data_IF_252428690806
#
_entry.id   IF_252428690806
#
_cell.length_a   1.000
_cell.length_b   1.000
_cell.length_c   1.000
_cell.angle_alpha   90.00
_cell.angle_beta   90.00
_cell.angle_gamma   90.00
#
_symmetry.space_group_name_H-M   'P 1'
#
loop_
_entity.id
_entity.type
_entity.pdbx_description
1 polymer ?
#
# COMPACT_ATOMS: atom_id res chain seq x y z
N UNK A 1 -9.22 2.72 7.39
CA UNK A 1 -8.87 2.24 6.24
C UNK A 1 -7.18 1.36 6.09
N UNK A 2 -7.17 0.55 5.67
CA UNK A 2 -5.78 -0.54 5.60
C UNK A 2 -5.03 0.79 4.96
N UNK A 3 -4.92 1.40 4.34
CA UNK A 3 -3.82 2.61 3.42
C UNK A 3 -3.86 3.80 4.45
N UNK A 4 -4.43 3.92 5.21
CA UNK A 4 -4.32 5.40 6.32
C UNK A 4 -3.73 4.59 7.42
N UNK A 5 -4.41 3.50 7.87
CA UNK A 5 -3.44 2.49 9.32
C UNK A 5 -2.31 2.48 8.56
N UNK A 6 -2.05 2.24 7.34
CA UNK A 6 -0.21 1.93 7.37
C UNK A 6 0.83 2.94 6.72
N UNK A 7 -0.11 3.86 6.36
CA UNK A 7 0.72 5.41 6.44
C UNK A 7 0.85 6.55 7.64
N UNK A 8 0.13 5.58 8.54
CA UNK A 8 0.23 6.09 9.71
C UNK A 8 1.39 5.72 10.67
N UNK A 9 1.61 4.26 10.52
CA UNK A 9 2.90 3.43 11.11
C UNK A 9 4.25 3.53 10.82
N UNK A 10 5.01 4.18 11.21
CA UNK A 10 6.42 4.79 10.56
C UNK A 10 6.59 3.55 9.83
N UNK A 11 6.87 2.11 9.71
CA UNK A 11 7.70 1.02 9.47
C UNK A 11 6.83 0.50 7.76
N UNK A 12 5.63 0.32 7.80
CA UNK A 12 4.60 -0.02 6.45
C UNK A 12 4.55 1.38 5.78
N UNK A 13 4.29 2.28 6.26
CA UNK A 13 4.79 3.43 5.84
C UNK A 13 6.45 3.73 4.65
N UNK A 14 7.29 3.81 5.73
CA UNK A 14 8.18 3.53 5.42
C UNK A 14 8.90 2.65 4.14
N UNK A 15 7.99 1.05 3.92
CA UNK A 15 8.05 0.13 3.21
C UNK A 15 7.57 0.60 1.89
N UNK A 16 6.29 0.70 1.95
CA UNK A 16 5.55 1.50 0.64
C UNK A 16 6.16 2.87 0.08
N UNK A 17 6.96 3.31 1.15
CA UNK A 17 7.65 4.65 0.35
C UNK A 17 8.94 4.20 -0.75
N UNK A 18 9.59 3.34 0.30
CA UNK A 18 10.81 2.56 -0.76
C UNK A 18 10.30 2.03 -2.26
N UNK A 19 9.26 1.32 -2.16
CA UNK A 19 8.71 0.85 -3.32
C UNK A 19 7.51 1.91 -4.10
N UNK A 20 7.77 2.70 -3.59
CA UNK A 20 7.50 3.71 -5.00
C UNK A 20 8.56 4.38 -5.55
N UNK A 21 9.14 4.70 -4.90
CA UNK A 21 10.54 5.14 -5.38
C UNK A 21 11.23 4.02 -6.47
N UNK A 22 11.39 2.59 -5.65
CA UNK A 22 12.47 1.98 -6.23
C UNK A 22 11.19 0.33 -6.33
N UNK A 23 10.26 0.30 -7.53
CA UNK A 23 9.88 -1.21 -7.36
C UNK A 23 10.13 -2.41 -8.18
N UNK A 24 10.03 -3.10 -7.20
CA UNK A 24 11.07 -4.85 -7.23
C UNK A 24 11.86 -5.00 -6.64
N UNK A 25 11.91 -4.08 -5.24
CA UNK A 25 13.78 -4.56 -4.21
C UNK A 25 12.84 -5.88 -3.75
N UNK A 26 14.22 -5.89 -3.65
CA UNK A 26 14.41 -7.98 -2.31
C UNK A 26 14.32 -7.19 -0.75
N UNK A 27 14.02 -7.75 -0.44
CA UNK A 27 13.46 -8.02 0.77
C UNK A 27 15.07 -7.19 2.18
N UNK A 28 16.20 -7.78 1.69
CA UNK A 28 17.43 -7.51 2.11
C UNK A 28 17.38 -5.86 1.55
N UNK A 29 16.67 -5.34 0.38
CA UNK A 29 17.46 -4.35 0.07
C UNK A 29 16.27 -3.12 0.85
N UNK A 30 15.16 -3.78 1.17
CA UNK A 30 13.94 -2.91 1.81
C UNK A 30 14.32 -2.90 3.36
N UNK A 31 15.41 -3.87 3.98
CA UNK A 31 15.67 -3.86 5.40
C UNK A 31 16.94 -2.71 5.40
N UNK A 32 17.44 -2.40 4.22
CA UNK A 32 18.41 -1.40 4.29
C UNK A 32 17.98 -0.14 4.00
N UNK A 33 16.54 -0.06 2.86
CA UNK A 33 16.01 1.28 3.08
C UNK A 33 15.41 1.74 4.32
N UNK A 34 14.78 1.32 5.11
CA UNK A 34 14.09 1.28 6.17
C UNK A 34 14.76 1.66 7.12
N UNK A 35 16.19 0.63 7.11
CA UNK A 35 16.87 0.68 8.63
C UNK A 35 16.30 0.27 9.82
N UNK A 36 15.28 -0.79 9.60
CA UNK A 36 14.80 -1.57 11.09
C UNK A 36 15.49 -3.07 10.66
N UNK A 37 15.06 -3.79 11.68
CA UNK A 37 15.12 -4.90 11.91
C UNK A 37 14.68 -5.91 10.67
N UNK A 38 15.26 -6.75 10.17
CA UNK A 38 14.94 -7.78 9.56
C UNK A 38 13.43 -8.49 9.66
N UNK A 39 13.39 -9.13 11.05
CA UNK A 39 12.36 -9.25 11.66
C UNK A 39 11.06 -7.99 11.78
N UNK A 40 11.38 -6.97 11.70
CA UNK A 40 10.42 -6.18 12.36
C UNK A 40 9.94 -5.97 10.60
N UNK A 41 11.33 -5.58 9.63
CA UNK A 41 10.26 -5.33 8.42
C UNK A 41 9.96 -6.54 7.35
N UNK A 42 9.97 -7.74 8.07
CA UNK A 42 9.28 -9.26 7.73
C UNK A 42 7.53 -9.41 8.15
N UNK A 43 7.70 -8.66 9.40
CA UNK A 43 6.56 -8.45 10.01
C UNK A 43 5.61 -7.63 9.24
N UNK A 44 5.82 -6.31 9.26
CA UNK A 44 4.84 -5.27 8.79
C UNK A 44 5.48 -5.67 7.21
N UNK A 45 5.84 -6.23 6.27
CA UNK A 45 5.92 -6.00 4.51
C UNK A 45 4.70 -7.70 4.96
N UNK A 46 4.91 -8.27 5.47
CA UNK A 46 3.55 -9.54 5.97
C UNK A 46 2.27 -9.27 5.69
N UNK A 47 1.66 -8.01 6.66
CA UNK A 47 0.88 -6.80 6.75
C UNK A 47 0.74 -6.54 5.37
N UNK A 48 1.33 -5.69 4.81
CA UNK A 48 1.16 -4.98 3.69
C UNK A 48 0.77 -6.11 1.95
N UNK A 49 1.23 -6.98 2.62
CA UNK A 49 1.39 -8.00 1.34
C UNK A 49 -0.29 -8.64 1.52
N UNK A 50 -0.75 -8.94 3.10
CA UNK A 50 -1.74 -9.25 2.88
C UNK A 50 -3.01 -8.56 2.98
N UNK A 51 -2.85 -7.43 3.16
CA UNK A 51 -3.50 -6.22 2.95
C UNK A 51 -4.25 -5.82 1.29
N UNK A 52 -3.25 -6.67 0.33
CA UNK A 52 -3.48 -6.24 -0.83
C UNK A 52 -2.73 -5.17 -1.63
N UNK A 53 -1.73 -4.08 -0.93
CA UNK A 53 -0.97 -3.28 -0.91
C UNK A 53 0.35 -3.30 -1.41
N UNK A 54 1.37 -4.31 -1.95
CA UNK A 54 2.09 -5.46 -1.87
C UNK A 54 1.65 -6.42 -2.46
N UNK A 55 2.86 -7.06 -3.74
CA UNK A 55 2.58 -8.10 -4.07
C UNK A 55 4.05 -8.87 -4.33
N UNK A 56 4.25 -9.96 -4.10
CA UNK A 56 5.34 -11.02 -4.57
C UNK A 56 5.50 -11.41 -5.92
N UNK A 57 6.94 -11.06 -6.37
CA UNK A 57 6.64 -11.62 -7.67
C UNK A 57 8.41 -12.48 -7.81
N UNK A 58 8.21 -13.89 -7.92
CA UNK A 58 9.75 -14.70 -8.03
C UNK A 58 10.13 -14.58 -9.65
N UNK A 59 11.36 -13.77 -9.44
CA UNK A 59 12.46 -13.51 -10.77
C UNK A 59 13.21 -14.44 -10.72
N UNK A 60 14.00 -15.63 -11.10
CA UNK A 60 14.89 -15.88 -11.16
C UNK A 60 15.62 -16.77 -10.01
N UNK A 61 14.30 -17.16 -9.60
CA UNK A 61 14.39 -17.72 -8.25
C UNK A 61 14.89 -16.81 -6.77
N UNK A 62 14.74 -15.55 -7.02
CA UNK A 62 14.71 -14.35 -6.39
C UNK A 62 13.27 -13.92 -5.78
N UNK A 63 12.87 -13.17 -4.73
CA UNK A 63 11.45 -12.77 -4.38
C UNK A 63 11.90 -11.15 -4.56
N UNK A 64 10.90 -10.56 -5.38
CA UNK A 64 10.88 -8.88 -5.19
C UNK A 64 8.98 -8.67 -4.98
N UNK A 65 9.49 -7.32 -3.79
CA UNK A 65 8.28 -6.98 -3.76
C UNK A 65 7.50 -5.93 -4.77
N UNK A 66 6.73 -5.59 -5.07
CA UNK A 66 6.19 -4.43 -5.78
C UNK A 66 4.53 -4.32 -5.43
N UNK A 67 4.86 -2.55 -5.78
CA UNK A 67 3.70 -1.80 -5.05
C UNK A 67 2.71 -1.97 -6.02
N UNK A 68 1.44 -2.71 -5.42
CA UNK A 68 0.47 -3.22 -6.34
C UNK A 68 -0.11 -2.02 -6.11
N UNK A 69 -0.55 -1.05 -7.72
CA UNK A 69 -1.27 0.29 -7.72
C UNK A 69 -2.68 0.26 -7.62
N UNK A 70 -2.90 -0.69 -8.37
CA UNK A 70 -4.44 -1.33 -7.94
C UNK A 70 -5.20 -1.56 -7.01
N UNK A 71 -4.45 -2.10 -6.49
CA UNK A 71 -5.28 -2.58 -5.14
C UNK A 71 -4.42 -1.54 -3.53
N UNK A 72 -3.61 -0.33 -3.96
CA UNK A 72 -4.03 0.98 -3.25
C UNK A 72 -5.29 1.56 -3.70
N UNK A 73 -5.74 1.89 -4.66
CA UNK A 73 -6.81 2.43 -5.43
C UNK A 73 -7.81 1.89 -5.00
N UNK A 74 -7.99 0.09 -5.06
CA UNK A 74 -9.31 -0.02 -4.28
C UNK A 74 -9.26 0.10 -3.09
N UNK A 75 -8.32 0.17 -2.66
CA UNK A 75 -8.55 0.47 -0.89
C UNK A 75 -8.80 2.04 -0.42
N UNK A 76 -8.15 2.47 -1.64
CA UNK A 76 -8.26 4.28 -0.89
C UNK A 76 -9.72 5.00 -1.51
N UNK A 77 -10.26 4.02 -2.90
CA UNK A 77 -11.48 4.14 -2.89
C UNK A 77 -12.84 3.57 -1.65
N UNK A 78 -12.60 2.41 -1.80
CA UNK A 78 -13.31 1.62 -0.11
C UNK A 78 -13.29 2.50 0.71
N UNK A 79 -12.50 3.64 1.04
CA UNK A 79 -12.49 4.22 1.94
C UNK A 79 -13.54 5.24 1.97
N UNK A 80 -13.55 6.05 0.95
CA UNK A 80 -13.76 7.23 0.86
C UNK A 80 -15.40 7.07 0.10
N UNK A 81 -15.66 5.56 -0.47
CA UNK A 81 -16.64 5.06 -0.99
C UNK A 81 -17.94 5.08 -0.17
N UNK A 82 -17.51 4.23 1.03
CA UNK A 82 -18.89 3.70 1.28
C UNK A 82 -19.94 4.64 1.99
N UNK A 83 -19.51 5.80 2.97
CA UNK A 83 -20.86 6.34 3.95
C UNK A 83 -20.80 7.65 2.86
N UNK A 84 -20.22 8.27 2.07
CA UNK A 84 -20.71 9.29 1.37
C UNK A 84 -21.42 8.82 -0.15
N UNK A 85 -21.25 7.95 -0.57
CA UNK A 85 -22.46 7.12 -1.51
C UNK A 85 -23.59 6.78 -1.45
N UNK A 86 -23.46 6.14 -0.36
CA UNK A 86 -24.94 5.64 0.47
C UNK A 86 -25.51 7.38 1.35
N UNK A 87 -25.25 8.14 1.53
CA UNK A 87 -25.53 9.42 1.67
C UNK A 87 -25.70 10.51 0.86
N UNK A 88 -25.31 10.20 -0.01
CA UNK A 88 -25.41 11.63 -0.86
C UNK A 88 -24.81 11.52 -2.36
N UNK A 89 -25.62 10.67 -2.96
CA UNK A 89 -25.13 10.00 -4.55
C UNK A 89 -25.14 11.20 -5.22
N UNK A 90 -25.85 12.30 -4.77
CA UNK A 90 -26.22 13.59 -5.74
C UNK A 90 -24.80 14.15 -5.04
N UNK A 91 -23.65 13.90 -3.99
CA UNK A 91 -22.74 14.90 -3.27
C UNK A 91 -21.69 14.28 -4.32
N UNK A 92 -21.88 13.28 -4.71
CA UNK A 92 -21.01 12.00 -5.22
C UNK A 92 -20.69 12.59 -6.88
N UNK A 93 -21.73 13.02 -7.27
CA UNK A 93 -21.59 13.30 -8.65
C UNK A 93 -21.39 14.80 -8.78
N UNK A 94 -21.74 15.95 -7.61
CA UNK A 94 -21.31 16.82 -7.68
C UNK A 94 -19.50 17.29 -7.47
N UNK A 95 -19.20 16.22 -7.10
CA UNK A 95 -17.65 15.85 -6.92
C UNK A 95 -17.19 15.83 -8.50
N UNK A 96 -17.45 14.87 -8.90
CA UNK A 96 -17.28 14.15 -10.10
C UNK A 96 -17.74 15.62 -11.19
N UNK A 97 -19.12 16.31 -11.36
CA UNK A 97 -19.63 17.38 -12.15
C UNK A 97 -18.35 18.13 -11.97
N UNK A 98 -18.00 18.80 -10.75
CA UNK A 98 -17.11 19.78 -10.66
C UNK A 98 -15.57 19.93 -11.14
N UNK A 99 -15.49 18.32 -11.65
CA UNK A 99 -13.76 18.38 -12.08
C UNK A 99 -14.16 18.51 -13.83
#
# INVERSE_FOLDING_TARGET
SLVIKALRKDTPRDLLLALIKDDGLEFSQLVQEVKKSPSTVSLYLSQIVADGLVEIKVVELKKRYHIKVRGLVDKLVEEYRPGSLEKSTSGFEDIINSF
#
